data_IF_807146698911
#
_entry.id   IF_807146698911
#
_cell.length_a   1.000
_cell.length_b   1.000
_cell.length_c   1.000
_cell.angle_alpha   90.00
_cell.angle_beta   90.00
_cell.angle_gamma   90.00
#
_symmetry.space_group_name_H-M   'P 1'
#
loop_
_entity.id
_entity.type
_entity.pdbx_description
1 polymer ?
#
# COMPACT_ATOMS: atom_id res chain seq x y z
N UNK A 1 -16.42 -3.86 -7.19
CA UNK A 1 -16.27 -5.35 -7.83
C UNK A 1 -14.65 -5.53 -8.30
N UNK A 2 -14.27 -6.16 -7.37
CA UNK A 2 -14.10 -7.98 -7.13
C UNK A 2 -13.66 -8.36 -5.87
N UNK A 3 -14.41 -9.41 -5.00
CA UNK A 3 -14.01 -9.83 -3.68
C UNK A 3 -12.80 -10.80 -3.22
N UNK A 4 -12.17 -11.32 -3.99
CA UNK A 4 -11.07 -12.79 -3.68
C UNK A 4 -9.46 -11.84 -3.33
N UNK A 5 -9.41 -11.33 -2.10
CA UNK A 5 -8.18 -11.82 -1.08
C UNK A 5 -6.93 -12.30 -1.71
N UNK A 6 -6.50 -12.81 -2.67
CA UNK A 6 -5.56 -13.44 -3.16
C UNK A 6 -4.89 -13.17 -4.22
N UNK A 7 -4.60 -11.71 -4.69
CA UNK A 7 -3.98 -10.94 -5.60
C UNK A 7 -3.24 -9.83 -5.46
N UNK A 8 -2.00 -10.45 -5.55
CA UNK A 8 -0.70 -9.45 -5.37
C UNK A 8 -1.35 -7.71 -5.83
N UNK A 9 -1.59 -6.59 -5.17
CA UNK A 9 -1.80 -5.78 -6.16
C UNK A 9 -1.30 -5.48 -7.42
N UNK A 10 -2.27 -5.03 -8.10
CA UNK A 10 -1.78 -5.58 -9.79
C UNK A 10 -0.44 -4.19 -9.93
N UNK A 11 0.75 -5.01 -10.37
CA UNK A 11 1.51 -4.11 -10.39
C UNK A 11 2.46 -4.60 -11.69
N UNK A 12 2.89 -3.08 -12.19
CA UNK A 12 3.74 -2.91 -13.30
C UNK A 12 5.12 -2.89 -13.10
N UNK A 13 5.87 -3.42 -13.52
CA UNK A 13 7.32 -3.92 -13.43
C UNK A 13 7.99 -3.97 -14.40
N UNK A 14 9.93 -3.59 -14.45
CA UNK A 14 10.83 -3.88 -15.66
C UNK A 14 11.32 -5.14 -14.92
N UNK A 15 11.45 -5.87 -15.83
CA UNK A 15 12.24 -7.08 -15.01
C UNK A 15 13.27 -7.22 -17.03
N UNK A 16 14.03 -8.26 -16.75
CA UNK A 16 14.91 -8.73 -17.23
C UNK A 16 14.05 -10.33 -18.27
N UNK A 17 13.85 -9.98 -19.36
CA UNK A 17 13.09 -10.98 -20.16
C UNK A 17 14.30 -12.62 -20.47
N UNK A 18 13.51 -13.62 -19.73
CA UNK A 18 14.21 -14.57 -19.72
C UNK A 18 12.85 -15.77 -20.32
N UNK A 19 13.20 -16.81 -21.31
CA UNK A 19 12.13 -17.43 -21.88
C UNK A 19 12.61 -18.50 -22.94
N UNK A 20 12.35 -19.53 -23.44
CA UNK A 20 12.29 -20.91 -24.13
C UNK A 20 11.86 -20.31 -25.73
N UNK A 21 11.01 -19.04 -25.48
CA UNK A 21 10.52 -18.90 -26.81
C UNK A 21 11.42 -18.80 -27.99
N UNK A 22 11.49 -19.25 -29.45
CA UNK A 22 12.66 -19.22 -30.58
C UNK A 22 12.30 -17.78 -31.01
N UNK A 23 11.08 -17.19 -31.08
CA UNK A 23 10.70 -16.91 -31.87
C UNK A 23 11.12 -14.80 -30.92
N UNK A 24 11.38 -15.17 -30.01
CA UNK A 24 11.57 -13.71 -29.20
C UNK A 24 13.27 -14.29 -28.19
N UNK A 25 13.54 -15.46 -28.79
CA UNK A 25 15.22 -15.20 -28.71
C UNK A 25 16.23 -14.25 -28.65
N UNK A 26 15.93 -13.04 -29.61
CA UNK A 26 16.94 -11.76 -29.91
C UNK A 26 16.47 -10.60 -28.31
N UNK A 27 15.48 -10.96 -28.04
CA UNK A 27 15.02 -10.44 -26.65
C UNK A 27 15.52 -11.02 -24.78
N UNK A 28 16.24 -12.02 -25.61
CA UNK A 28 16.90 -12.62 -24.03
C UNK A 28 18.00 -12.20 -23.09
N UNK A 29 17.80 -11.70 -22.03
CA UNK A 29 18.40 -10.38 -21.84
C UNK A 29 18.06 -9.09 -21.83
N UNK A 30 17.29 -8.80 -22.64
CA UNK A 30 16.68 -7.43 -23.11
C UNK A 30 15.73 -6.77 -21.61
N UNK A 31 15.52 -5.97 -21.05
CA UNK A 31 14.04 -5.34 -19.90
C UNK A 31 13.31 -5.29 -20.98
N UNK A 32 12.35 -6.26 -20.38
CA UNK A 32 10.53 -5.92 -21.03
C UNK A 32 9.71 -5.65 -19.27
N UNK A 33 8.65 -5.15 -20.00
CA UNK A 33 7.52 -4.84 -19.18
C UNK A 33 6.72 -6.08 -18.87
N UNK A 34 6.36 -6.22 -17.03
CA UNK A 34 5.68 -7.17 -16.80
C UNK A 34 4.53 -6.35 -16.20
N UNK A 35 2.99 -6.88 -16.45
CA UNK A 35 1.88 -6.35 -16.25
C UNK A 35 0.91 -7.62 -15.39
N UNK A 36 1.27 -7.37 -14.23
CA UNK A 36 0.37 -8.35 -13.59
C UNK A 36 -0.93 -7.56 -13.77
N UNK A 37 -2.20 -7.98 -14.11
CA UNK A 37 -3.78 -7.58 -13.93
C UNK A 37 -4.48 -8.12 -13.26
N UNK A 38 -5.29 -7.06 -12.55
CA UNK A 38 -6.03 -7.36 -11.49
C UNK A 38 -7.56 -7.82 -12.10
N UNK A 39 -7.91 -6.97 -13.40
CA UNK A 39 -8.92 -7.16 -14.12
C UNK A 39 -9.27 -8.65 -14.53
N UNK A 40 -10.67 -9.44 -14.12
CA UNK A 40 -10.93 -10.54 -14.38
C UNK A 40 -11.50 -10.69 -15.89
N UNK A 41 -11.94 -9.13 -16.41
CA UNK A 41 -12.55 -9.39 -17.39
C UNK A 41 -11.67 -9.28 -18.83
N UNK A 42 -10.30 -9.19 -18.64
CA UNK A 42 -9.18 -9.50 -19.67
C UNK A 42 -9.44 -11.02 -19.65
N UNK A 43 -9.70 -11.80 -19.14
CA UNK A 43 -10.18 -13.39 -19.24
C UNK A 43 -10.93 -13.92 -20.40
N UNK A 44 -11.99 -13.14 -20.55
CA UNK A 44 -13.60 -13.23 -20.92
C UNK A 44 -12.65 -13.86 -22.67
N UNK A 45 -12.15 -13.64 -23.54
CA UNK A 45 -12.09 -13.86 -25.27
C UNK A 45 -11.05 -14.99 -25.12
N UNK A 46 -11.16 -16.32 -25.82
CA UNK A 46 -9.99 -17.09 -26.37
C UNK A 46 -9.08 -15.80 -27.64
N UNK A 47 -7.95 -16.20 -27.42
CA UNK A 47 -7.15 -14.96 -28.52
C UNK A 47 -7.15 -15.67 -29.63
N UNK A 48 -8.61 -15.35 -30.40
CA UNK A 48 -9.09 -15.26 -31.74
C UNK A 48 -8.20 -14.32 -32.41
N UNK A 49 -7.79 -14.41 -33.85
CA UNK A 49 -6.99 -13.98 -34.47
C UNK A 49 -7.32 -12.65 -35.09
N UNK A 50 -8.63 -12.17 -34.50
CA UNK A 50 -9.38 -10.96 -34.78
C UNK A 50 -9.22 -10.00 -33.67
N UNK A 51 -9.07 -10.69 -32.26
CA UNK A 51 -8.53 -10.28 -30.97
C UNK A 51 -7.15 -10.24 -30.51
N UNK A 52 -6.35 -9.89 -30.96
CA UNK A 52 -4.84 -9.62 -30.65
C UNK A 52 -4.83 -8.16 -29.92
N UNK A 53 -4.15 -8.29 -28.49
CA UNK A 53 -3.83 -6.77 -28.29
C UNK A 53 -3.31 -6.00 -28.97
N UNK A 54 -3.94 -4.60 -29.09
CA UNK A 54 -3.57 -3.30 -29.90
C UNK A 54 -2.78 -2.89 -28.75
N UNK A 55 -1.63 -2.22 -29.25
CA UNK A 55 -0.57 -1.13 -28.13
C UNK A 55 -0.35 0.06 -29.08
N UNK A 56 -0.93 1.12 -28.30
CA UNK A 56 -0.28 2.36 -28.71
C UNK A 56 0.50 2.91 -27.62
N UNK A 57 1.58 4.02 -27.95
CA UNK A 57 2.33 4.98 -27.13
C UNK A 57 2.05 6.07 -27.22
N UNK A 58 1.45 7.30 -25.99
CA UNK A 58 1.43 8.84 -26.42
C UNK A 58 1.97 9.04 -24.79
N UNK A 59 1.86 10.73 -24.81
CA UNK A 59 2.65 11.48 -24.04
C UNK A 59 1.41 12.06 -23.25
N UNK A 60 0.92 12.07 -22.47
CA UNK A 60 0.24 13.39 -21.78
C UNK A 60 1.51 14.42 -21.12
N UNK A 61 1.52 15.48 -21.57
CA UNK A 61 2.20 16.82 -21.54
C UNK A 61 1.41 17.58 -20.58
N UNK A 62 2.33 17.97 -19.01
CA UNK A 62 2.15 18.80 -18.14
C UNK A 62 3.39 19.92 -18.35
N UNK A 63 2.97 21.09 -18.42
CA UNK A 63 4.38 22.25 -18.40
C UNK A 63 5.47 21.36 -17.49
N UNK A 64 5.77 21.18 -16.29
CA UNK A 64 6.77 20.15 -16.10
C UNK A 64 6.47 19.28 -15.74
N UNK A 65 5.77 18.12 -16.17
CA UNK A 65 6.98 16.71 -16.50
C UNK A 65 5.76 16.17 -17.63
N UNK A 66 6.06 15.05 -18.19
CA UNK A 66 6.36 14.26 -19.37
C UNK A 66 5.54 13.12 -18.95
N UNK A 67 4.57 12.32 -18.94
CA UNK A 67 4.16 10.71 -18.40
C UNK A 67 3.80 9.87 -20.18
N UNK A 68 4.40 9.28 -20.15
CA UNK A 68 4.57 8.37 -21.08
C UNK A 68 3.37 7.91 -21.12
N UNK A 69 2.73 7.41 -21.93
CA UNK A 69 1.35 6.28 -21.48
C UNK A 69 1.37 5.06 -22.67
N UNK A 70 1.49 4.22 -22.39
CA UNK A 70 1.30 3.06 -23.08
C UNK A 70 0.02 2.36 -22.77
N UNK A 71 -0.67 2.17 -23.96
CA UNK A 71 -1.98 1.97 -23.98
C UNK A 71 -2.04 0.34 -24.59
N UNK A 72 -2.42 -0.34 -23.73
CA UNK A 72 -2.78 -1.94 -24.14
C UNK A 72 -4.38 -2.12 -24.45
N UNK A 73 -5.05 -3.00 -25.28
CA UNK A 73 -5.99 -3.05 -25.50
C UNK A 73 -6.70 -4.62 -26.26
N UNK A 74 -7.61 -4.70 -25.70
CA UNK A 74 -8.06 -5.93 -26.00
C UNK A 74 -9.48 -5.93 -26.28
N UNK A 75 -10.34 -6.05 -27.58
CA UNK A 75 -11.60 -5.67 -27.76
C UNK A 75 -12.39 -4.13 -26.87
N UNK A 76 -13.04 -4.29 -26.10
CA UNK A 76 -13.37 -3.09 -25.01
C UNK A 76 -12.54 -2.97 -23.47
N UNK A 77 -11.77 -3.90 -23.58
CA UNK A 77 -10.50 -3.73 -22.40
C UNK A 77 -9.47 -2.63 -22.65
N UNK A 78 -9.02 -1.83 -21.89
CA UNK A 78 -7.98 -0.67 -21.95
C UNK A 78 -7.26 -0.77 -20.84
N UNK A 79 -6.30 -1.16 -21.29
CA UNK A 79 -5.16 -0.75 -19.63
C UNK A 79 -3.88 0.41 -20.11
N UNK A 80 -4.00 1.02 -19.50
CA UNK A 80 -2.94 2.10 -19.53
C UNK A 80 -2.01 2.08 -18.43
N UNK A 81 -0.70 1.82 -18.79
CA UNK A 81 0.41 1.72 -17.87
C UNK A 81 1.32 3.71 -18.17
N UNK A 82 1.13 4.17 -17.41
CA UNK A 82 1.64 5.56 -16.87
C UNK A 82 3.35 5.51 -16.74
N UNK A 83 4.15 5.94 -17.32
CA UNK A 83 5.52 6.46 -16.20
C UNK A 83 5.99 7.36 -16.49
N UNK A 84 7.42 7.63 -16.20
CA UNK A 84 7.74 9.12 -15.94
C UNK A 84 8.97 9.30 -16.77
N UNK A 85 8.90 10.09 -17.96
CA UNK A 85 9.85 9.89 -18.64
C UNK A 85 11.10 10.73 -18.55
N UNK A 86 11.06 11.26 -16.67
CA UNK A 86 12.47 12.13 -16.22
C UNK A 86 13.19 10.87 -15.21
N UNK A 87 12.35 9.77 -15.60
CA UNK A 87 12.98 8.46 -14.82
C UNK A 87 14.65 7.77 -15.51
N UNK A 88 15.52 8.22 -15.13
CA UNK A 88 17.03 7.49 -15.93
C UNK A 88 17.01 6.50 -16.23
N UNK A 89 16.25 5.64 -15.23
CA UNK A 89 16.61 4.00 -15.83
C UNK A 89 15.44 4.06 -16.73
N UNK A 90 14.13 4.28 -17.05
CA UNK A 90 13.38 4.35 -17.88
C UNK A 90 13.81 4.81 -19.24
N UNK A 91 14.55 5.71 -19.28
CA UNK A 91 15.42 6.40 -20.60
C UNK A 91 16.79 5.42 -20.97
N UNK A 92 17.13 4.78 -20.03
CA UNK A 92 17.87 3.90 -20.41
C UNK A 92 17.31 2.72 -20.98
N UNK A 93 15.74 1.82 -20.42
CA UNK A 93 15.10 1.03 -20.88
C UNK A 93 14.42 1.42 -22.67
N UNK A 94 13.76 2.34 -22.32
CA UNK A 94 13.62 3.20 -23.91
C UNK A 94 14.61 2.84 -24.93
N UNK A 95 16.00 3.25 -24.73
CA UNK A 95 16.89 3.24 -25.80
C UNK A 95 17.16 1.59 -26.38
N UNK A 96 17.25 0.98 -25.00
CA UNK A 96 17.60 -0.89 -25.68
C UNK A 96 16.10 -0.91 -26.85
N UNK A 97 14.68 -0.55 -26.36
CA UNK A 97 13.52 -0.67 -27.06
C UNK A 97 13.66 -0.06 -28.04
N UNK A 98 13.74 1.19 -28.37
CA UNK A 98 14.32 2.21 -29.88
C UNK A 98 15.02 1.30 -30.53
N UNK A 99 16.24 0.83 -30.47
CA UNK A 99 17.58 -0.21 -30.71
C UNK A 99 16.73 -1.42 -31.37
N UNK A 100 16.09 -1.93 -29.96
CA UNK A 100 15.61 -3.32 -30.74
C UNK A 100 13.88 -3.19 -31.48
N UNK A 101 13.76 -2.04 -31.64
CA UNK A 101 12.19 -1.97 -32.76
C UNK A 101 11.35 -2.26 -32.12
N UNK A 102 11.20 -2.69 -30.66
CA UNK A 102 10.10 -3.29 -29.88
C UNK A 102 10.75 -4.12 -28.55
N UNK A 103 10.04 -4.07 -27.65
CA UNK A 103 9.99 -4.92 -26.22
C UNK A 103 9.13 -5.87 -26.40
N UNK A 104 9.63 -6.49 -25.17
CA UNK A 104 8.21 -7.67 -24.81
C UNK A 104 7.40 -7.02 -23.64
N UNK A 105 6.08 -7.32 -23.44
CA UNK A 105 4.91 -7.09 -22.47
C UNK A 105 4.99 -8.99 -21.92
N UNK A 106 5.20 -8.92 -20.80
CA UNK A 106 4.88 -10.05 -19.99
C UNK A 106 3.32 -9.67 -19.13
N UNK A 107 2.26 -10.59 -19.50
CA UNK A 107 0.89 -10.08 -18.45
C UNK A 107 1.16 -11.23 -17.72
N UNK A 108 1.09 -11.22 -16.57
CA UNK A 108 0.77 -11.93 -15.60
C UNK A 108 -0.74 -12.25 -14.90
N UNK A 109 -1.42 -13.17 -15.72
CA UNK A 109 -3.08 -13.67 -15.25
C UNK A 109 -2.81 -14.72 -14.51
N UNK A 110 -3.98 -14.87 -13.68
CA UNK A 110 -4.25 -15.72 -12.31
C UNK A 110 -3.40 -16.95 -12.38
N UNK A 111 -4.02 -17.69 -13.60
CA UNK A 111 -3.94 -18.75 -13.64
C UNK A 111 -2.45 -18.82 -15.13
N UNK A 112 -2.28 -18.45 -15.78
CA UNK A 112 -1.11 -18.36 -17.12
C UNK A 112 -0.28 -16.91 -17.22
N UNK A 113 0.87 -17.20 -17.97
CA UNK A 113 1.56 -16.05 -18.56
C UNK A 113 1.41 -16.30 -19.89
N UNK A 114 0.49 -15.10 -20.24
CA UNK A 114 0.77 -14.78 -21.65
C UNK A 114 2.27 -13.56 -22.20
N UNK A 115 3.17 -14.14 -22.81
CA UNK A 115 4.50 -13.36 -23.66
C UNK A 115 4.13 -12.80 -24.83
N UNK A 116 3.72 -11.60 -25.40
CA UNK A 116 3.60 -10.72 -26.70
C UNK A 116 5.06 -9.64 -26.81
N UNK A 117 5.23 -9.63 -28.21
CA UNK A 117 6.34 -8.90 -28.77
C UNK A 117 5.35 -7.50 -28.51
N UNK A 118 5.41 -6.61 -28.32
CA UNK A 118 5.32 -5.01 -28.94
C UNK A 118 6.05 -4.36 -29.98
N UNK A 119 5.77 -4.81 -30.96
CA UNK A 119 6.82 -3.93 -32.25
C UNK A 119 6.36 -2.46 -31.98
N UNK A 120 7.98 -1.62 -32.68
CA UNK A 120 7.69 -0.21 -32.73
C UNK A 120 7.93 0.22 -33.85
N UNK A 121 6.49 0.51 -34.94
CA UNK A 121 6.41 1.56 -35.95
C UNK A 121 7.25 2.21 -36.01
N UNK A 122 7.60 2.74 -36.91
CA UNK A 122 8.50 4.22 -37.49
C UNK A 122 7.71 5.40 -36.65
N UNK A 123 6.46 5.34 -36.78
CA UNK A 123 5.78 6.49 -35.77
C UNK A 123 6.44 6.16 -34.46
N UNK A 124 5.96 5.62 -33.74
CA UNK A 124 6.11 5.51 -32.19
C UNK A 124 7.67 5.73 -32.25
N UNK A 125 8.51 5.17 -32.73
CA UNK A 125 10.52 4.95 -32.94
C UNK A 125 10.78 6.78 -32.91
N UNK A 126 9.83 7.52 -34.22
CA UNK A 126 9.96 8.49 -34.21
C UNK A 126 9.56 9.73 -32.78
N UNK A 127 8.73 9.15 -32.26
CA UNK A 127 7.94 9.85 -31.52
C UNK A 127 8.84 9.61 -30.05
N UNK A 128 9.61 8.22 -29.36
CA UNK A 128 10.50 8.40 -28.71
C UNK A 128 11.39 9.05 -29.07
N UNK A 129 12.54 9.08 -29.96
CA UNK A 129 13.24 9.81 -30.19
C UNK A 129 13.01 11.36 -30.29
N UNK A 130 12.13 11.88 -30.27
CA UNK A 130 11.50 12.92 -30.25
C UNK A 130 11.72 13.27 -28.83
N UNK A 131 10.90 12.69 -28.55
CA UNK A 131 10.52 13.02 -26.69
C UNK A 131 12.03 12.67 -25.48
N UNK A 132 12.71 11.51 -25.96
CA UNK A 132 14.25 11.37 -25.78
C UNK A 132 15.06 12.85 -25.66
N UNK A 133 15.20 13.52 -26.53
CA UNK A 133 15.61 14.84 -27.28
C UNK A 133 15.35 16.28 -25.90
N UNK A 134 13.82 15.81 -25.28
CA UNK A 134 14.17 16.47 -24.13
C UNK A 134 13.99 16.34 -22.91
N UNK A 135 15.36 17.18 -22.54
CA UNK A 135 15.82 17.18 -20.91
C UNK A 135 14.55 17.51 -20.10
N UNK A 136 14.12 16.12 -19.59
CA UNK A 136 13.14 16.71 -18.20
C UNK A 136 13.98 16.53 -16.76
N UNK A 137 13.95 17.72 -16.20
CA UNK A 137 14.48 17.31 -15.01
C UNK A 137 13.31 16.28 -14.29
N UNK A 138 14.25 15.91 -13.40
CA UNK A 138 13.35 14.61 -12.07
C UNK A 138 12.23 15.44 -11.05
N UNK A 139 11.37 14.92 -11.36
CA UNK A 139 10.25 15.69 -10.61
C UNK A 139 9.38 14.84 -10.35
N UNK A 140 9.62 13.51 -9.66
CA UNK A 140 8.23 12.52 -9.58
C UNK A 140 7.20 12.80 -8.43
N UNK A 141 7.13 14.08 -7.66
CA UNK A 141 6.04 14.49 -7.25
C UNK A 141 5.61 15.00 -7.83
N UNK A 142 5.32 16.09 -9.23
CA UNK A 142 4.81 16.38 -9.97
C UNK A 142 4.44 15.34 -11.40
N UNK A 143 5.11 14.35 -11.21
CA UNK A 143 4.59 13.05 -12.31
C UNK A 143 3.70 12.27 -11.22
N UNK A 144 3.90 12.37 -9.90
CA UNK A 144 2.44 11.54 -9.11
C UNK A 144 1.36 12.82 -9.24
N UNK A 145 1.29 13.87 -9.31
CA UNK A 145 0.17 14.52 -9.07
C UNK A 145 -0.36 14.80 -10.14
N UNK A 146 0.29 14.84 -11.74
CA UNK A 146 -0.23 14.89 -13.06
C UNK A 146 -1.15 13.66 -13.57
N UNK A 147 -0.61 12.40 -12.95
CA UNK A 147 -1.26 10.56 -13.18
C UNK A 147 -2.08 10.99 -12.09
N UNK A 148 -2.24 10.91 -10.95
CA UNK A 148 -3.33 11.09 -10.20
C UNK A 148 -4.51 12.27 -10.25
N UNK A 149 -4.05 13.27 -10.96
CA UNK A 149 -5.48 14.36 -11.73
C UNK A 149 -5.88 13.69 -13.20
N UNK A 150 -5.32 12.99 -13.62
CA UNK A 150 -5.03 11.72 -15.05
C UNK A 150 -6.65 10.78 -14.45
N UNK A 151 -6.46 10.07 -13.37
CA UNK A 151 -7.48 9.01 -12.55
C UNK A 151 -8.29 9.74 -12.03
N UNK A 152 -8.30 11.20 -11.27
CA UNK A 152 -9.63 11.49 -10.82
C UNK A 152 -10.03 12.40 -11.60
N UNK A 153 -9.82 12.29 -13.06
CA UNK A 153 -10.73 13.44 -13.86
C UNK A 153 -11.37 11.83 -14.49
N UNK A 154 -11.24 11.31 -14.44
CA UNK A 154 -11.73 9.74 -15.32
C UNK A 154 -11.07 9.95 -16.87
N UNK A 155 -10.45 10.35 -16.66
CA UNK A 155 -9.68 10.91 -18.12
C UNK A 155 -9.33 9.63 -19.48
N UNK A 156 -9.03 8.39 -18.45
CA UNK A 156 -8.60 7.43 -19.56
C UNK A 156 -10.73 6.39 -19.68
N UNK A 157 -10.81 6.71 -18.67
CA UNK A 157 -12.42 6.09 -19.02
C UNK A 157 -13.16 7.62 -20.48
N UNK A 158 -13.27 8.00 -20.37
CA UNK A 158 -13.11 9.46 -21.46
C UNK A 158 -12.56 9.00 -22.73
N UNK A 159 -11.16 8.97 -22.70
CA UNK A 159 -10.59 8.30 -23.90
C UNK A 159 -10.70 6.95 -23.96
N UNK A 160 -11.10 6.29 -23.73
CA UNK A 160 -11.22 4.75 -24.27
C UNK A 160 -12.59 4.96 -24.78
N UNK A 161 -13.87 5.74 -24.11
CA UNK A 161 -15.36 5.73 -25.09
C UNK A 161 -14.84 6.53 -26.04
N UNK A 162 -14.66 7.82 -26.30
CA UNK A 162 -14.20 8.76 -27.21
C UNK A 162 -13.56 7.39 -28.11
N UNK A 163 -12.64 6.55 -27.79
CA UNK A 163 -11.77 5.54 -29.24
C UNK A 163 -12.80 4.57 -29.14
N UNK A 164 -13.69 3.97 -28.87
CA UNK A 164 -14.72 3.21 -29.54
C UNK A 164 -15.64 3.47 -30.51
N UNK A 165 -15.98 5.08 -29.70
CA UNK A 165 -17.33 5.86 -30.18
C UNK A 165 -16.80 6.05 -31.94
N UNK A 166 -15.44 6.23 -31.79
CA UNK A 166 -14.65 6.40 -33.17
C UNK A 166 -14.66 5.70 -34.50
N UNK A 167 -14.94 4.25 -33.56
CA UNK A 167 -15.03 3.05 -34.11
C UNK A 167 -16.14 2.37 -34.89
N UNK A 168 -17.51 3.48 -34.23
CA UNK A 168 -18.53 2.78 -34.84
C UNK A 168 -19.19 2.18 -33.74
N UNK A 169 -18.38 1.36 -32.59
CA UNK A 169 -18.75 0.79 -31.50
C UNK A 169 -20.32 1.42 -30.77
N UNK A 170 -21.27 0.86 -30.59
CA UNK A 170 -22.39 1.52 -29.88
C UNK A 170 -21.90 2.05 -28.53
N UNK A 171 -22.74 3.02 -28.57
CA UNK A 171 -22.42 3.85 -26.76
C UNK A 171 -22.90 3.26 -26.27
N UNK A 172 -23.95 2.36 -26.21
CA UNK A 172 -23.96 1.84 -24.66
C UNK A 172 -22.53 0.67 -24.12
N UNK A 173 -21.57 0.65 -24.78
CA UNK A 173 -20.71 -0.36 -24.64
C UNK A 173 -19.76 0.64 -23.45
N UNK A 174 -19.67 0.37 -22.22
CA UNK A 174 -18.90 1.00 -21.46
C UNK A 174 -17.35 0.04 -21.33
N UNK A 175 -16.57 1.21 -21.28
CA UNK A 175 -15.31 -0.04 -21.93
C UNK A 175 -14.69 -0.01 -20.44
N UNK A 176 -13.72 -1.48 -20.28
CA UNK A 176 -13.32 -1.87 -19.27
C UNK A 176 -11.97 -0.93 -18.55
N UNK A 177 -11.79 0.25 -17.62
CA UNK A 177 -10.53 0.23 -17.80
C UNK A 177 -9.49 -0.06 -16.67
N UNK A 178 -8.53 -0.32 -16.64
CA UNK A 178 -7.27 -0.40 -15.70
C UNK A 178 -6.18 0.51 -15.93
N UNK A 179 -5.84 1.29 -14.80
CA UNK A 179 -4.57 2.52 -14.77
C UNK A 179 -3.72 1.64 -14.09
N UNK A 180 -2.43 1.80 -14.36
CA UNK A 180 -1.33 1.56 -13.91
C UNK A 180 0.23 2.48 -13.70
N UNK A 181 0.38 2.65 -12.22
CA UNK A 181 1.64 3.75 -12.74
C UNK A 181 3.23 2.64 -12.41
N UNK A 182 3.53 3.14 -13.10
CA UNK A 182 5.15 1.78 -13.51
C UNK A 182 5.64 3.49 -12.13
N UNK A 183 5.97 3.02 -10.89
CA UNK A 183 6.68 3.65 -9.80
C UNK A 183 8.26 3.96 -9.88
N UNK A 184 9.08 2.46 -10.41
CA UNK A 184 10.06 2.93 -10.81
C UNK A 184 10.48 1.73 -12.09
N UNK A 185 11.15 2.63 -12.77
CA UNK A 185 12.09 1.73 -14.18
C UNK A 185 13.31 0.90 -13.74
N UNK A 186 13.21 0.92 -12.64
CA UNK A 186 14.59 -0.31 -11.94
C UNK A 186 13.94 -1.31 -12.05
N UNK A 187 15.13 -2.08 -13.12
CA UNK A 187 14.85 -3.61 -13.06
C UNK A 187 14.87 -4.44 -12.41
N UNK A 188 13.85 -5.08 -12.00
CA UNK A 188 13.85 -6.51 -10.49
C UNK A 188 14.13 -7.80 -10.93
N UNK A 189 15.48 -7.84 -10.20
CA UNK A 189 16.02 -9.03 -10.41
C UNK A 189 15.66 -9.98 -9.72
N UNK A 190 15.27 -9.95 -8.40
CA UNK A 190 14.19 -10.36 -7.34
C UNK A 190 12.76 -10.70 -7.53
N UNK A 191 12.64 -11.91 -8.53
CA UNK A 191 11.06 -11.89 -8.96
C UNK A 191 10.86 -13.39 -8.16
N UNK A 192 10.01 -13.27 -6.99
CA UNK A 192 9.47 -14.10 -6.51
C UNK A 192 9.13 -15.11 -6.74
N UNK A 193 8.55 -15.52 -7.43
CA UNK A 193 7.92 -16.69 -8.30
C UNK A 193 9.29 -17.83 -8.45
N UNK A 194 10.83 -17.13 -8.90
CA UNK A 194 12.07 -17.58 -9.31
C UNK A 194 12.56 -18.32 -7.60
N UNK A 195 11.59 -18.38 -6.59
CA UNK A 195 12.14 -18.37 -4.95
C UNK A 195 10.46 -19.56 -4.91
N UNK A 196 11.17 -20.25 -4.86
CA UNK A 196 9.66 -21.64 -4.56
C UNK A 196 9.68 -21.78 -2.70
N UNK A 197 9.43 -20.30 -1.81
CA UNK A 197 9.14 -20.31 -0.77
C UNK A 197 7.85 -19.75 -0.02
N UNK A 198 7.08 -20.53 0.62
CA UNK A 198 5.36 -20.66 1.12
C UNK A 198 5.73 -19.28 1.99
N UNK A 199 5.39 -18.31 1.63
CA UNK A 199 4.76 -17.30 2.40
C UNK A 199 3.16 -17.93 2.51
N UNK A 200 3.29 -17.72 4.04
CA UNK A 200 2.02 -18.05 4.48
C UNK A 200 1.06 -16.67 5.03
N UNK A 201 0.31 -16.68 3.81
CA UNK A 201 -0.57 -15.27 3.62
C UNK A 201 -1.61 -15.94 4.10
N UNK A 202 -2.25 -15.28 5.21
CA UNK A 202 -4.04 -15.67 5.78
C UNK A 202 -4.69 -14.07 4.94
N UNK A 203 -5.29 -14.70 4.08
CA UNK A 203 -6.20 -13.76 3.18
C UNK A 203 -7.78 -13.80 4.23
N UNK A 204 -7.60 -12.97 5.13
CA UNK A 204 -9.32 -13.07 5.66
C UNK A 204 -10.77 -13.23 4.69
N UNK A 205 -10.68 -13.16 3.75
CA UNK A 205 -11.21 -12.97 2.63
C UNK A 205 -12.25 -14.47 2.49
N UNK A 206 -11.15 -15.52 2.58
CA UNK A 206 -11.54 -16.78 2.29
C UNK A 206 -12.66 -17.37 3.47
N UNK A 207 -12.28 -16.56 5.01
CA UNK A 207 -13.52 -16.95 6.17
C UNK A 207 -14.99 -16.09 5.75
N UNK A 208 -15.11 -14.71 5.10
CA UNK A 208 -16.01 -13.61 5.06
C UNK A 208 -16.97 -14.35 3.78
N UNK A 209 -16.58 -15.35 2.82
CA UNK A 209 -17.36 -15.60 1.82
C UNK A 209 -18.86 -16.56 2.70
N UNK A 210 -18.48 -17.40 3.22
CA UNK A 210 -19.45 -18.09 4.06
C UNK A 210 -20.33 -16.90 4.69
N UNK A 211 -21.61 -17.13 4.10
CA UNK A 211 -22.70 -16.45 4.66
C UNK A 211 -22.84 -16.33 6.35
N UNK A 212 -22.34 -15.26 6.85
CA UNK A 212 -21.92 -14.91 8.52
C UNK A 212 -23.41 -14.79 8.65
N UNK A 213 -23.92 -15.34 9.00
CA UNK A 213 -25.17 -15.09 10.03
C UNK A 213 -25.05 -13.83 11.11
N UNK A 214 -25.16 -13.06 10.50
CA UNK A 214 -24.98 -11.63 11.02
C UNK A 214 -25.69 -11.38 12.64
N UNK A 215 -26.26 -11.96 13.00
CA UNK A 215 -26.71 -12.50 14.09
C UNK A 215 -25.99 -12.42 15.76
N UNK A 216 -24.99 -12.61 15.63
CA UNK A 216 -24.69 -12.76 16.93
C UNK A 216 -22.85 -12.43 17.63
N UNK A 217 -22.67 -10.92 16.94
CA UNK A 217 -20.87 -10.93 17.84
C UNK A 217 -21.67 -9.45 18.65
N UNK A 218 -21.45 -9.89 19.21
CA UNK A 218 -21.47 -9.10 20.56
C UNK A 218 -20.20 -7.96 20.53
N UNK A 219 -20.72 -6.92 19.93
CA UNK A 219 -20.04 -6.15 20.02
C UNK A 219 -18.70 -5.34 20.89
N UNK A 220 -17.56 -5.88 20.93
CA UNK A 220 -16.70 -5.65 22.00
C UNK A 220 -16.14 -4.08 21.13
N UNK A 221 -16.62 -2.91 22.67
CA UNK A 221 -16.32 -1.68 22.07
C UNK A 221 -14.48 -1.82 21.71
N UNK A 222 -14.33 -0.94 20.63
CA UNK A 222 -12.61 -0.54 20.47
C UNK A 222 -12.21 0.42 20.66
N UNK A 223 -10.89 0.06 21.61
CA UNK A 223 -10.12 1.22 22.20
C UNK A 223 -9.92 2.22 21.09
N UNK A 224 -9.71 3.19 21.41
CA UNK A 224 -9.21 4.70 20.41
C UNK A 224 -7.71 4.76 20.70
N UNK A 225 -6.99 4.55 20.45
CA UNK A 225 -5.43 5.27 20.16
C UNK A 225 -5.21 6.75 19.82
N UNK A 226 -4.63 7.28 19.91
CA UNK A 226 -3.69 8.43 19.02
C UNK A 226 -2.29 8.56 18.82
N UNK A 227 -2.56 9.46 17.78
CA UNK A 227 -0.81 9.75 17.33
C UNK A 227 0.08 11.21 17.76
N UNK A 228 1.01 10.83 18.51
CA UNK A 228 1.11 12.04 19.23
C UNK A 228 2.98 12.29 19.24
N UNK A 229 3.78 13.34 19.50
CA UNK A 229 5.55 13.29 19.54
C UNK A 229 5.93 13.05 20.24
N UNK A 230 7.28 12.65 20.00
CA UNK A 230 8.35 12.06 21.17
C UNK A 230 8.54 13.37 22.28
N UNK A 231 8.76 14.77 21.88
CA UNK A 231 8.84 15.43 22.87
C UNK A 231 7.57 15.65 23.84
N UNK A 232 6.36 15.30 23.33
CA UNK A 232 5.22 15.04 24.45
C UNK A 232 5.57 14.81 25.71
N UNK A 233 6.34 13.83 25.47
CA UNK A 233 6.72 12.45 26.54
C UNK A 233 8.34 12.69 27.28
N UNK A 234 8.76 13.78 26.61
CA UNK A 234 10.55 14.24 27.36
C UNK A 234 10.52 14.08 28.72
N UNK A 235 9.54 14.82 29.03
CA UNK A 235 9.35 14.93 30.45
C UNK A 235 9.08 13.96 31.54
N UNK A 236 8.86 12.74 30.83
CA UNK A 236 8.04 11.69 31.87
C UNK A 236 8.81 10.29 31.34
N UNK A 237 9.37 10.37 30.13
CA UNK A 237 10.46 9.22 29.88
C UNK A 237 11.46 9.41 29.41
N UNK A 238 12.87 9.01 29.63
CA UNK A 238 14.01 9.31 29.23
C UNK A 238 14.10 8.91 27.63
N UNK A 239 13.61 7.66 27.23
CA UNK A 239 13.48 6.93 26.23
C UNK A 239 12.94 8.03 25.01
N UNK A 240 11.88 8.42 25.51
CA UNK A 240 11.05 9.40 24.92
C UNK A 240 11.91 10.67 24.60
N UNK A 241 13.28 11.30 25.69
CA UNK A 241 13.80 12.29 25.10
C UNK A 241 15.06 12.03 24.34
N UNK A 242 15.81 10.95 24.15
CA UNK A 242 16.50 10.51 23.53
C UNK A 242 15.81 10.50 22.34
N UNK A 243 14.89 10.39 21.56
CA UNK A 243 14.28 10.19 20.72
C UNK A 243 14.18 11.75 19.51
N UNK A 244 14.36 12.06 18.06
CA UNK A 244 13.85 13.02 17.74
C UNK A 244 12.30 13.88 18.16
N UNK A 245 12.70 15.02 18.59
CA UNK A 245 11.28 15.76 18.98
C UNK A 245 10.11 15.27 18.09
N UNK A 246 9.99 15.82 16.68
CA UNK A 246 9.16 15.25 15.78
C UNK A 246 8.44 13.73 15.63
N UNK A 247 9.24 12.97 16.35
CA UNK A 247 9.02 11.67 15.88
C UNK A 247 7.39 11.12 16.70
N UNK A 248 6.43 10.30 15.32
CA UNK A 248 5.69 10.01 16.05
C UNK A 248 5.87 8.87 17.06
N UNK A 249 4.61 9.26 18.19
CA UNK A 249 4.37 7.95 19.29
C UNK A 249 3.06 7.43 18.97
N UNK A 250 2.62 6.25 18.91
CA UNK A 250 1.88 5.56 18.83
C UNK A 250 1.10 5.02 20.03
N UNK A 251 0.08 5.96 20.97
CA UNK A 251 -0.58 5.88 22.33
C UNK A 251 -1.72 5.02 22.05
N UNK A 252 -2.20 3.99 23.22
CA UNK A 252 -2.65 2.88 22.74
C UNK A 252 -3.01 2.72 25.42
N UNK A 253 -4.34 2.87 25.21
CA UNK A 253 -5.26 2.39 26.32
C UNK A 253 -5.11 0.97 26.73
N UNK A 254 -4.45 0.14 27.55
CA UNK A 254 -4.41 -1.57 27.31
C UNK A 254 -4.26 -2.09 29.12
N UNK A 255 -4.39 -3.29 28.77
CA UNK A 255 -4.30 -4.32 30.51
C UNK A 255 -2.58 -3.92 30.15
N UNK A 256 -2.30 -3.26 30.99
CA UNK A 256 -0.64 -2.89 31.14
C UNK A 256 0.31 -4.07 31.90
N UNK A 257 -0.67 -4.46 32.88
CA UNK A 257 0.08 -5.67 33.60
C UNK A 257 -0.12 -6.86 33.33
N UNK A 258 -0.68 -7.01 32.17
CA UNK A 258 -1.16 -8.03 31.06
C UNK A 258 0.18 -8.50 29.83
N UNK A 259 0.12 -6.85 29.44
CA UNK A 259 0.84 -6.71 28.32
C UNK A 259 2.59 -6.94 28.95
N UNK A 260 3.13 -6.41 30.00
CA UNK A 260 4.29 -6.59 30.66
C UNK A 260 4.79 -8.16 31.03
N UNK A 261 3.63 -8.80 31.39
CA UNK A 261 3.72 -10.28 32.22
C UNK A 261 4.08 -11.15 30.56
N UNK A 262 3.69 -10.67 29.68
CA UNK A 262 4.18 -11.74 28.40
C UNK A 262 4.97 -10.86 27.26
N UNK A 263 5.19 -9.12 27.48
CA UNK A 263 6.44 -8.83 26.87
C UNK A 263 8.12 -9.10 27.04
N UNK A 264 8.35 -10.30 26.96
CA UNK A 264 9.81 -10.94 27.24
C UNK A 264 11.10 -11.10 26.94
N UNK A 265 10.65 -10.75 25.28
CA UNK A 265 11.74 -10.66 23.87
C UNK A 265 11.38 -9.12 23.10
N UNK A 266 12.73 -9.34 22.14
CA UNK A 266 12.97 -8.08 21.41
C UNK A 266 11.53 -7.76 20.77
N UNK A 267 11.05 -6.59 20.61
CA UNK A 267 9.52 -6.66 19.72
C UNK A 267 9.87 -6.72 18.24
N UNK A 268 9.24 -6.66 17.23
CA UNK A 268 8.95 -6.16 16.62
C UNK A 268 8.13 -5.55 16.21
N UNK A 269 7.71 -4.57 15.04
CA UNK A 269 7.11 -3.58 14.42
C UNK A 269 7.25 -4.02 13.54
N UNK A 270 5.68 -3.41 12.35
CA UNK A 270 5.43 -3.92 11.01
C UNK A 270 4.20 -3.05 10.93
N UNK A 271 3.94 -2.64 9.58
CA UNK A 271 2.76 -2.40 9.24
C UNK A 271 2.09 -3.54 8.23
N UNK A 272 1.16 -3.42 7.70
CA UNK A 272 0.06 -4.31 7.11
C UNK A 272 -1.47 -3.44 6.76
N UNK A 273 -2.39 -4.19 6.46
CA UNK A 273 -3.32 -3.79 5.73
C UNK A 273 -4.50 -4.36 5.61
N UNK A 274 -6.05 -4.68 6.18
CA UNK A 274 -7.06 -5.33 5.66
C UNK A 274 -7.41 -4.45 4.69
N UNK A 275 -8.72 -5.95 3.97
CA UNK A 275 -10.12 -5.17 2.96
C UNK A 275 -10.79 -5.61 3.44
N UNK A 276 -11.60 -4.34 3.97
CA UNK A 276 -12.95 -4.74 4.93
C UNK A 276 -14.27 -3.69 4.59
N UNK A 277 -15.22 -4.42 4.25
CA UNK A 277 -16.39 -4.19 3.07
C UNK A 277 -16.09 -3.33 2.15
N UNK A 278 -15.12 -3.45 1.32
CA UNK A 278 -14.11 -2.86 0.45
C UNK A 278 -13.65 -1.11 0.70
N UNK A 279 -13.08 -1.03 1.73
CA UNK A 279 -12.48 -0.26 1.90
C UNK A 279 -10.84 -0.81 2.12
N UNK A 280 -9.98 -0.27 2.26
CA UNK A 280 -8.22 -0.34 3.07
C UNK A 280 -8.39 -0.09 4.31
N UNK A 281 -8.75 -0.48 5.25
CA UNK A 281 -8.27 -0.41 7.28
C UNK A 281 -6.47 -0.81 7.06
N UNK A 282 -5.54 0.44 7.08
CA UNK A 282 -4.19 0.58 7.32
C UNK A 282 -3.89 -0.54 9.12
N UNK A 283 -2.96 -1.20 8.99
CA UNK A 283 -2.83 -1.65 10.61
C UNK A 283 -1.24 -1.36 10.67
N UNK A 284 -1.05 -0.71 11.78
CA UNK A 284 0.29 -0.64 12.61
C UNK A 284 0.32 -1.62 13.91
N UNK A 285 1.31 -2.83 14.16
CA UNK A 285 1.48 -3.46 14.64
C UNK A 285 2.94 -3.89 15.59
N UNK A 286 2.36 -3.45 17.09
CA UNK A 286 3.80 -4.29 17.77
C UNK A 286 3.58 -5.38 18.39
N UNK A 287 5.10 -5.95 18.45
CA UNK A 287 4.40 -7.05 18.97
C UNK A 287 5.56 -7.34 19.76
N UNK A 288 5.64 -7.57 20.96
CA UNK A 288 6.70 -8.36 22.11
C UNK A 288 6.23 -9.31 23.20
N UNK A 289 7.08 -10.59 22.85
CA UNK A 289 7.15 -12.06 23.01
C UNK A 289 5.16 -12.30 22.55
N UNK A 290 4.60 -12.76 23.43
CA UNK A 290 3.41 -13.66 23.19
C UNK A 290 2.38 -12.36 23.45
N UNK A 291 2.80 -11.02 23.26
CA UNK A 291 1.58 -9.98 23.63
C UNK A 291 1.65 -9.12 22.34
N UNK A 292 0.39 -8.61 21.37
CA UNK A 292 0.66 -7.70 20.45
C UNK A 292 -0.71 -6.42 20.66
N UNK A 293 0.00 -5.46 20.18
CA UNK A 293 -1.01 -4.25 20.13
C UNK A 293 -1.24 -3.79 18.47
N UNK A 294 -2.42 -3.50 17.94
CA UNK A 294 -2.54 -2.62 16.82
C UNK A 294 -3.55 -1.60 16.72
N UNK A 295 -2.64 -0.82 16.19
CA UNK A 295 -3.21 0.08 15.68
C UNK A 295 -3.94 0.60 14.55
N UNK A 296 -5.28 0.17 13.84
CA UNK A 296 -5.95 0.02 12.71
C UNK A 296 -6.60 1.90 12.41
N UNK A 297 -6.29 1.86 11.37
CA UNK A 297 -6.70 3.81 10.29
C UNK A 297 -7.47 3.44 9.19
N UNK A 298 -8.45 4.33 8.49
CA UNK A 298 -8.62 4.69 7.40
C UNK A 298 -7.31 5.01 6.64
N UNK A 299 -7.04 4.13 5.54
CA UNK A 299 -6.12 4.53 4.75
C UNK A 299 -6.48 5.01 4.08
N UNK A 300 -7.46 6.29 3.50
CA UNK A 300 -7.63 7.46 3.17
C UNK A 300 -7.57 9.09 4.15
N UNK A 301 -7.04 8.45 5.34
CA UNK A 301 -6.40 9.65 6.36
C UNK A 301 -5.02 10.23 5.99
N UNK A 302 -5.22 11.48 5.55
CA UNK A 302 -3.83 11.64 5.07
C UNK A 302 -2.54 12.27 6.55
N UNK A 303 -3.00 12.18 7.80
CA UNK A 303 -2.62 12.38 9.04
C UNK A 303 -1.96 11.24 9.08
N UNK A 304 -2.64 10.03 9.04
CA UNK A 304 -1.73 8.97 9.45
C UNK A 304 -1.02 8.79 8.49
N UNK A 305 -1.20 9.25 6.97
CA UNK A 305 -0.04 8.71 6.18
C UNK A 305 1.75 9.93 6.27
N UNK A 306 1.11 10.97 6.90
CA UNK A 306 1.93 12.30 7.69
C UNK A 306 2.97 11.35 8.52
N UNK A 307 1.89 11.01 9.80
CA UNK A 307 2.93 10.17 10.78
C UNK A 307 3.71 9.09 10.17
N UNK A 308 3.08 8.42 9.12
CA UNK A 308 4.30 7.02 8.24
C UNK A 308 5.18 7.87 8.12
N UNK A 309 5.05 9.12 7.06
CA UNK A 309 6.01 9.71 6.56
C UNK A 309 7.25 10.48 7.73
N UNK A 310 6.94 10.60 8.81
CA UNK A 310 7.25 11.10 9.43
C UNK A 310 8.58 10.07 10.39
N UNK A 311 7.70 8.91 10.64
CA UNK A 311 8.18 8.06 11.18
C UNK A 311 9.55 6.83 10.20
N UNK A 312 9.10 6.99 9.01
CA UNK A 312 10.14 6.20 7.89
C UNK A 312 11.20 7.80 7.52
N UNK A 313 10.65 8.93 7.68
CA UNK A 313 12.03 10.24 7.58
C UNK A 313 13.01 9.79 9.23
N UNK A 314 12.52 9.61 9.86
CA UNK A 314 13.14 9.50 10.84
C UNK A 314 13.97 8.14 11.17
N UNK A 315 13.67 7.43 11.23
CA UNK A 315 13.93 5.48 11.33
C UNK A 315 13.73 4.87 12.52
N UNK A 316 12.61 5.46 13.26
CA UNK A 316 12.00 5.34 14.33
C UNK A 316 10.65 5.99 15.02
N UNK A 317 9.60 5.21 15.56
CA UNK A 317 8.83 5.18 16.34
C UNK A 317 8.27 4.94 17.56
N UNK A 318 7.84 5.71 18.60
CA UNK A 318 7.42 5.77 19.79
C UNK A 318 6.52 4.32 20.07
N UNK A 319 6.22 4.25 20.85
CA UNK A 319 4.71 3.55 21.55
C UNK A 319 4.89 3.66 22.89
N UNK A 320 3.11 4.86 23.60
CA UNK A 320 2.81 4.59 25.00
C UNK A 320 1.44 4.03 25.28
N UNK A 321 2.21 2.76 26.05
CA UNK A 321 0.76 1.94 26.51
C UNK A 321 0.58 2.15 27.79
N UNK A 322 -0.42 2.65 27.57
CA UNK A 322 -1.17 3.64 29.16
C UNK A 322 -2.22 2.57 29.97
N UNK A 323 -2.74 2.63 31.36
CA UNK A 323 -3.83 1.92 31.93
C UNK A 323 -3.77 3.05 33.41
N UNK A 324 -4.56 3.60 33.13
CA UNK A 324 -5.27 4.17 35.14
C UNK A 324 -4.43 5.18 35.27
N UNK A 325 -3.29 5.91 34.50
CA UNK A 325 -2.44 6.69 34.51
C UNK A 325 -1.31 6.50 34.96
N UNK A 326 -0.60 5.25 34.80
CA UNK A 326 0.27 4.15 34.60
C UNK A 326 0.79 4.09 32.87
N UNK A 327 1.96 4.40 32.88
CA UNK A 327 2.06 4.09 31.00
C UNK A 327 3.64 3.68 30.99
N UNK A 328 3.69 3.26 29.65
CA UNK A 328 5.18 2.08 29.34
C UNK A 328 5.61 3.19 28.25
N UNK A 329 6.57 3.58 27.79
CA UNK A 329 7.33 4.42 27.02
C UNK A 329 8.11 2.82 26.10
N UNK A 330 7.67 2.65 25.10
CA UNK A 330 8.69 1.88 23.99
C UNK A 330 8.91 2.62 22.72
N UNK A 331 10.48 3.01 22.77
CA UNK A 331 11.04 3.21 21.25
C UNK A 331 11.19 2.29 20.30
N UNK A 332 11.65 2.23 19.13
CA UNK A 332 11.29 1.44 18.24
C UNK A 332 12.09 1.66 17.05
N UNK A 333 13.41 1.33 16.72
CA UNK A 333 14.18 1.81 15.21
C UNK A 333 13.38 0.99 14.22
N UNK A 334 13.54 1.60 13.51
CA UNK A 334 12.48 0.84 11.57
C UNK A 334 13.74 0.95 10.93
N UNK A 335 13.94 -0.72 10.39
CA UNK A 335 14.58 -1.56 9.92
C UNK A 335 14.10 -1.19 8.26
N UNK A 336 15.63 -0.39 7.41
CA UNK A 336 15.17 -0.14 6.32
C UNK A 336 14.82 -1.43 5.19
N UNK A 337 13.50 -0.57 4.50
CA UNK A 337 13.49 -1.61 3.50
C UNK A 337 12.62 -2.83 3.67
N UNK A 338 11.94 -3.35 4.91
CA UNK A 338 10.82 -4.48 5.30
C UNK A 338 9.39 -4.38 4.19
N UNK A 339 8.73 -2.87 4.49
CA UNK A 339 7.13 -2.75 4.00
C UNK A 339 7.20 -1.76 3.05
N UNK A 340 6.67 -1.90 1.67
CA UNK A 340 6.32 -0.75 0.80
C UNK A 340 4.84 -0.46 1.04
N UNK A 341 4.40 -0.52 2.29
CA UNK A 341 3.30 0.22 2.35
C UNK A 341 2.27 1.43 1.21
N UNK A 342 3.72 2.29 0.68
CA UNK A 342 3.44 3.52 -0.25
C UNK A 342 2.18 3.01 -1.39
N UNK A 343 2.57 1.51 -1.96
CA UNK A 343 1.44 0.90 -2.71
C UNK A 343 0.02 0.97 -2.52
N UNK A 344 -0.31 1.16 -1.03
CA UNK A 344 -1.40 1.18 -0.51
C UNK A 344 -2.30 2.73 -0.86
N UNK A 345 -1.50 3.61 -0.26
CA UNK A 345 -1.68 4.79 -0.75
C UNK A 345 -2.55 5.35 -1.77
N UNK A 346 -1.80 5.12 -2.91
CA UNK A 346 -1.93 5.67 -4.07
C UNK A 346 -3.72 4.94 -4.16
N UNK A 347 -3.93 3.70 -3.96
CA UNK A 347 -4.88 2.52 -4.17
C UNK A 347 -6.03 3.13 -3.21
N UNK A 348 -5.91 3.59 -1.50
CA UNK A 348 -6.63 4.52 -1.04
C UNK A 348 -7.30 5.70 -1.03
N UNK A 349 -6.95 6.53 -2.02
CA UNK A 349 -7.13 7.74 -2.13
C UNK A 349 -8.26 7.81 -3.69
N UNK A 350 -8.28 6.20 -4.25
CA UNK A 350 -9.20 6.33 -4.79
C UNK A 350 -10.48 6.06 -4.43
N UNK A 351 -11.21 6.03 -3.43
CA UNK A 351 -12.60 5.73 -2.90
C UNK A 351 -12.59 7.10 -1.91
N UNK A 352 -12.72 8.30 -2.59
CA UNK A 352 -13.19 9.44 -1.71
C UNK A 352 -14.94 9.08 -1.39
N UNK A 353 -14.79 8.75 -0.15
CA UNK A 353 -15.76 8.89 1.15
C UNK A 353 -15.29 8.90 2.41
N UNK A 354 -15.31 10.50 2.96
CA UNK A 354 -14.86 10.80 4.19
C UNK A 354 -14.53 10.16 5.63
N UNK A 355 -13.87 10.12 6.36
CA UNK A 355 -13.64 9.49 8.03
C UNK A 355 -14.77 8.04 7.93
N UNK A 356 -13.88 7.53 7.18
CA UNK A 356 -14.59 5.48 7.50
C UNK A 356 -14.53 5.19 8.58
N UNK A 357 -15.85 4.73 9.27
CA UNK A 357 -16.15 3.87 10.25
C UNK A 357 -15.48 2.17 9.93
N UNK A 358 -14.88 2.02 8.86
CA UNK A 358 -14.34 0.85 8.32
C UNK A 358 -13.48 0.41 9.63
N UNK A 359 -12.12 0.84 9.67
CA UNK A 359 -11.54 0.34 11.21
C UNK A 359 -11.91 0.01 12.16
N UNK A 360 -13.19 1.16 13.05
CA UNK A 360 -13.78 0.83 14.19
C UNK A 360 -14.58 -0.41 14.12
N UNK A 361 -15.44 -0.40 12.95
CA UNK A 361 -16.06 -1.77 12.53
C UNK A 361 -15.08 -2.83 12.56
N UNK A 362 -14.23 -3.24 11.49
CA UNK A 362 -13.36 -3.99 11.79
C UNK A 362 -12.53 -4.05 13.18
N UNK A 363 -12.62 -2.85 14.20
CA UNK A 363 -12.08 -3.65 15.52
C UNK A 363 -13.02 -4.15 16.24
N UNK A 364 -14.09 -3.71 16.43
CA UNK A 364 -15.25 -4.04 17.29
C UNK A 364 -15.98 -5.22 16.93
N UNK A 365 -15.32 -5.84 15.51
CA UNK A 365 -15.82 -7.25 15.33
C UNK A 365 -15.07 -8.34 15.75
N UNK A 366 -14.43 -8.14 16.80
CA UNK A 366 -12.91 -9.23 16.88
C UNK A 366 -12.45 -10.40 16.48
N UNK A 367 -12.41 -9.82 14.66
CA UNK A 367 -12.23 -10.24 13.51
C UNK A 367 -10.38 -10.13 13.68
N UNK A 368 -9.43 -9.00 14.00
CA UNK A 368 -8.38 -8.95 14.31
C UNK A 368 -7.47 -9.69 15.14
N UNK A 369 -8.46 -9.85 16.29
CA UNK A 369 -7.69 -10.64 17.78
C UNK A 369 -7.72 -12.24 16.83
N UNK A 370 -9.34 -12.62 16.17
CA UNK A 370 -9.01 -14.12 16.27
C UNK A 370 -7.78 -14.35 15.23
N UNK A 371 -7.42 -13.39 14.33
CA UNK A 371 -6.59 -13.98 13.05
C UNK A 371 -5.37 -13.65 13.08
N UNK A 372 -5.39 -12.97 14.13
CA UNK A 372 -4.06 -12.28 14.56
C UNK A 372 -2.99 -13.59 14.82
N UNK A 373 -1.85 -13.35 13.61
CA UNK A 373 -0.39 -13.91 13.54
C UNK A 373 0.62 -13.36 14.26
N UNK A 374 1.37 -14.43 14.84
CA UNK A 374 2.81 -13.86 15.42
C UNK A 374 3.74 -13.56 14.38
N UNK A 375 4.65 -12.51 14.48
CA UNK A 375 5.66 -12.16 13.86
C UNK A 375 7.22 -12.32 14.05
N UNK A 376 7.17 -12.99 15.37
CA UNK A 376 7.68 -13.69 15.69
C UNK A 376 7.70 -15.64 15.85
N UNK A 377 8.61 -15.54 14.97
CA UNK A 377 8.34 -17.64 14.61
C UNK A 377 8.90 -18.17 15.72
N UNK A 378 7.76 -18.75 15.89
CA UNK A 378 7.93 -20.15 17.07
C UNK A 378 7.11 -19.61 18.64
N UNK A 379 6.83 -18.41 18.42
CA UNK A 379 5.61 -17.59 19.28
C UNK A 379 4.30 -17.79 19.17
N UNK A 380 3.57 -18.27 20.38
CA UNK A 380 1.90 -18.04 20.19
C UNK A 380 1.84 -16.70 20.63
N UNK A 381 0.50 -16.32 20.11
CA UNK A 381 -0.16 -15.07 21.18
C UNK A 381 -1.16 -15.12 22.15
N UNK A 382 -1.13 -14.52 22.91
CA UNK A 382 -1.81 -15.02 24.58
C UNK A 382 -2.41 -13.71 24.76
N UNK A 383 -1.73 -12.71 24.16
CA UNK A 383 -2.59 -10.86 24.16
C UNK A 383 -2.77 -9.94 22.62
N UNK A 384 -4.24 -9.97 22.45
CA UNK A 384 -4.02 -9.43 21.36
C UNK A 384 -4.56 -8.08 22.08
N UNK A 385 -4.81 -6.54 21.57
CA UNK A 385 -5.27 -5.83 21.73
C UNK A 385 -5.20 -4.91 20.33
N UNK A 386 -6.27 -3.97 19.97
CA UNK A 386 -6.82 -3.65 18.89
C UNK A 386 -7.28 -1.97 19.43
N UNK A 387 -6.65 -1.38 18.84
CA UNK A 387 -7.26 -0.02 18.98
C UNK A 387 -7.47 0.39 17.48
N UNK A 388 -8.49 1.63 17.48
CA UNK A 388 -8.82 2.78 15.96
C UNK A 388 -7.93 3.99 16.26
N UNK A 389 -6.96 3.98 15.40
CA UNK A 389 -6.32 5.35 15.70
C UNK A 389 -6.93 6.43 15.17
N UNK A 390 -7.18 7.60 16.20
CA UNK A 390 -8.39 8.61 15.82
C UNK A 390 -7.86 9.44 15.11
N UNK A 391 -8.27 10.26 13.76
CA UNK A 391 -7.65 11.45 13.69
C UNK A 391 -7.39 12.65 14.71
N UNK A 392 -6.92 13.39 14.35
CA UNK A 392 -6.42 14.72 14.92
C UNK A 392 -7.57 15.64 14.86
N UNK A 393 -8.74 15.38 14.56
CA UNK A 393 -10.01 16.36 14.75
C UNK A 393 -11.01 15.72 15.84
N UNK A 394 -10.78 14.04 15.02
CA UNK A 394 -11.71 13.08 16.03
C UNK A 394 -10.89 13.21 17.50
N UNK A 395 -9.54 13.18 17.76
CA UNK A 395 -8.85 13.12 18.93
C UNK A 395 -9.42 14.59 19.79
N UNK A 396 -9.09 15.57 18.69
CA UNK A 396 -9.60 16.76 19.65
C UNK A 396 -11.16 17.10 20.21
N UNK A 397 -11.83 16.52 19.48
CA UNK A 397 -13.30 16.28 20.18
C UNK A 397 -13.36 15.91 20.95
N UNK A 398 -12.72 14.19 21.02
CA UNK A 398 -12.58 13.34 22.29
C UNK A 398 -12.03 14.23 23.66
N UNK A 399 -10.91 14.68 23.21
CA UNK A 399 -10.49 15.27 24.50
C UNK A 399 -11.45 16.68 24.78
N UNK A 400 -12.54 17.46 24.17
CA UNK A 400 -13.34 18.30 24.65
C UNK A 400 -14.39 17.83 25.18
N UNK A 401 -15.08 16.41 24.61
CA UNK A 401 -15.99 16.02 25.56
C UNK A 401 -16.18 15.35 26.24
N UNK A 402 -13.86 15.05 26.66
CA UNK A 402 -13.67 14.25 28.32
C UNK A 402 -13.74 15.73 29.04
N UNK A 403 -13.33 16.66 28.86
CA UNK A 403 -12.61 18.10 29.57
C UNK A 403 -14.13 18.60 30.19
N UNK A 404 -15.47 18.31 29.38
CA UNK A 404 -16.56 18.98 29.43
C UNK A 404 -17.38 17.84 30.11
N UNK A 405 -17.23 16.79 30.56
CA UNK A 405 -17.32 16.10 31.54
C UNK A 405 -17.06 16.14 33.22
N UNK A 406 -18.16 16.59 33.89
CA UNK A 406 -18.01 17.52 35.36
C UNK A 406 -17.92 16.01 36.13
N UNK A 407 -17.08 15.78 36.50
CA UNK A 407 -16.71 14.05 37.12
C UNK A 407 -15.36 13.89 37.89
N UNK A 408 -14.53 14.14 37.13
CA UNK A 408 -12.81 13.13 36.74
C UNK A 408 -11.47 13.94 37.36
N UNK A 409 -12.38 14.81 38.28
CA UNK A 409 -10.79 15.94 39.23
C UNK A 409 -10.12 15.02 40.08
N UNK A 410 -9.75 13.97 39.89
CA UNK A 410 -9.14 13.23 41.25
C UNK A 410 -7.39 13.21 40.26
N UNK A 411 -7.04 13.57 40.89
CA UNK A 411 -4.89 13.89 40.82
C UNK A 411 -4.54 12.98 39.77
N UNK A 412 -3.97 12.81 38.73
CA UNK A 412 -3.43 11.73 38.07
C UNK A 412 -2.12 12.21 38.92
N UNK A 413 -1.42 10.89 39.44
CA UNK A 413 -0.56 10.40 39.97
C UNK A 413 0.93 10.39 38.91
N UNK A 414 2.06 11.00 38.78
CA UNK A 414 2.66 11.27 38.14
C UNK A 414 3.69 10.27 37.93
N UNK A 415 3.58 8.75 38.33
CA UNK A 415 4.13 7.67 38.87
C UNK A 415 4.17 6.77 37.50
N UNK A 416 5.30 6.82 36.40
CA UNK A 416 5.63 6.47 35.65
C UNK A 416 6.35 5.06 36.15
N UNK A 417 6.42 3.66 36.16
CA UNK A 417 6.80 2.67 35.81
C UNK A 417 7.93 2.90 34.81
N UNK A 418 8.50 2.20 35.29
CA UNK A 418 10.59 2.34 34.66
C UNK A 418 10.34 1.86 33.50
N UNK A 419 11.31 2.66 32.74
CA UNK A 419 11.35 2.59 30.85
C UNK A 419 11.69 1.16 30.96
N UNK A 420 11.05 0.75 29.76
CA UNK A 420 11.84 -0.51 29.52
C UNK A 420 13.07 -1.19 28.81
N UNK A 421 13.56 0.52 28.06
CA UNK A 421 14.90 -0.37 28.46
C UNK A 421 15.52 0.13 29.76
N UNK A 422 15.51 0.64 30.87
CA UNK A 422 16.34 0.28 32.03
C UNK A 422 16.17 -1.33 32.76
N UNK A 423 15.10 -1.72 32.12
CA UNK A 423 14.76 -3.22 32.51
C UNK A 423 16.33 -4.54 31.94
N UNK A 424 17.15 -3.76 30.96
CA UNK A 424 18.08 -5.16 30.95
C UNK A 424 17.59 -5.45 29.89
N UNK A 425 16.28 -4.87 28.80
CA UNK A 425 16.12 -5.49 27.28
C UNK A 425 16.46 -4.47 26.22
N UNK A 426 17.76 -4.47 25.39
CA UNK A 426 17.61 -3.79 24.43
C UNK A 426 16.77 -3.82 23.21
N UNK A 427 16.25 -3.17 22.69
CA UNK A 427 15.17 -3.19 21.71
C UNK A 427 16.18 -3.03 20.49
N UNK A 428 16.82 -3.35 19.67
CA UNK A 428 17.45 -3.50 18.10
C UNK A 428 16.90 -3.67 16.86
#
# INVERSE_FOLDING_TARGET
>A
MQENGNRLSPAIYLSTYTSGDPKLKRFEGVPCMVIEQAASEWKGDKETEHNRPFLSLSVAKNERTAVLILETRVGDCFHYALMDMSDRKLNKTLDVWIKNRGFVVVRKLPRSVSVSLCPLDDENLRFLKKQRRNSYEPNPEEFFRCTQSCIEHNSFERLATQKLSSEGRDESIKPVVEVQILESAAIRNDIPWQQGRRETHVSMQDACDKNFDEHLFTSVPASIGVVKKACDFARTSKSASDMRPDTPVLVASIDLNRYLGLARVEGSFGFGHFRFEGRIVLSMRLQSGSAQIYWLADAADLSVWAAIDVMKKNGEVGFMLEEGGRGAFVPYMLLPHREDIRILRAESLSHPGGLSDAAARLASSGLVQKNATSDIPGTDLDYVHVNVLASESVALMLQALQAASPGNAEQYSDSFEADMADAGHSVH
#
